data_IF_952368430704
#
_entry.id   IF_952368430704
#
_cell.length_a   1.000
_cell.length_b   1.000
_cell.length_c   1.000
_cell.angle_alpha   90.00
_cell.angle_beta   90.00
_cell.angle_gamma   90.00
#
_symmetry.space_group_name_H-M   'P 1'
#
loop_
_entity.id
_entity.type
_entity.pdbx_description
1 polymer ?
#
# COMPACT_ATOMS: atom_id res chain seq x y z
N UNK A 1 19.82 -4.42 -35.15
CA UNK A 1 18.30 -3.63 -35.80
C UNK A 1 17.19 -3.51 -35.31
N UNK A 2 17.14 -4.90 -35.87
CA UNK A 2 15.27 -5.24 -35.34
C UNK A 2 15.47 -5.54 -33.62
N UNK A 3 16.51 -6.16 -33.10
CA UNK A 3 16.29 -6.31 -32.16
C UNK A 3 16.69 -4.82 -31.02
N UNK A 4 17.24 -3.91 -31.27
CA UNK A 4 17.21 -2.61 -30.94
C UNK A 4 15.75 -1.64 -31.43
N UNK A 5 15.41 -1.89 -32.80
CA UNK A 5 13.84 -0.90 -32.35
C UNK A 5 13.12 -2.10 -31.09
N UNK A 6 13.09 -3.31 -30.87
CA UNK A 6 12.43 -4.31 -30.47
C UNK A 6 12.43 -3.85 -28.75
N UNK A 7 13.58 -3.90 -28.55
CA UNK A 7 14.43 -3.20 -27.14
C UNK A 7 14.00 -1.69 -27.34
N UNK A 8 13.81 -0.70 -27.48
CA UNK A 8 13.08 0.57 -27.72
C UNK A 8 11.80 0.86 -27.48
N UNK A 9 11.05 -0.31 -28.04
CA UNK A 9 9.66 -0.37 -27.84
C UNK A 9 9.30 -1.37 -26.71
N UNK A 10 10.29 -2.01 -25.77
CA UNK A 10 9.80 -2.48 -24.69
C UNK A 10 10.04 -1.65 -23.54
N UNK A 11 11.44 -0.73 -23.66
CA UNK A 11 11.91 0.19 -22.81
C UNK A 11 10.25 1.16 -22.85
N UNK A 12 9.75 1.66 -24.13
CA UNK A 12 8.35 3.07 -23.85
C UNK A 12 7.15 1.99 -23.33
N UNK A 13 6.96 0.76 -23.95
CA UNK A 13 6.01 0.28 -22.76
C UNK A 13 6.02 0.45 -22.07
N UNK A 14 7.60 -0.26 -21.21
CA UNK A 14 7.16 -0.06 -19.59
C UNK A 14 7.30 0.56 -19.22
N UNK A 15 7.64 2.33 -19.68
CA UNK A 15 7.80 3.67 -19.18
C UNK A 15 6.26 3.96 -18.63
N UNK A 16 5.63 3.76 -20.08
CA UNK A 16 4.21 3.78 -19.83
C UNK A 16 3.52 3.24 -18.65
N UNK A 17 3.56 2.01 -18.48
CA UNK A 17 3.21 1.01 -17.27
C UNK A 17 3.95 1.89 -16.08
N UNK A 18 5.39 2.10 -16.37
CA UNK A 18 5.42 2.86 -14.60
C UNK A 18 4.74 4.08 -14.52
N UNK A 19 4.30 4.77 -15.58
CA UNK A 19 3.52 6.04 -15.61
C UNK A 19 2.19 5.49 -14.95
N UNK A 20 1.23 4.47 -15.44
CA UNK A 20 0.11 4.01 -15.12
C UNK A 20 -0.30 3.88 -13.50
N UNK A 21 1.85 3.31 -13.24
CA UNK A 21 1.46 2.42 -11.44
C UNK A 21 1.48 3.77 -10.75
N UNK A 22 1.91 4.72 -11.25
CA UNK A 22 2.47 6.00 -10.59
C UNK A 22 0.63 6.83 -10.72
N UNK A 23 0.23 7.07 -11.95
CA UNK A 23 -0.85 7.77 -11.37
C UNK A 23 -2.01 6.73 -10.59
N UNK A 24 -1.54 5.24 -10.71
CA UNK A 24 -3.05 4.72 -9.93
C UNK A 24 -2.35 4.74 -8.53
N UNK A 25 -1.20 4.72 -7.95
CA UNK A 25 -0.84 4.99 -6.65
C UNK A 25 -1.29 6.70 -6.47
N UNK A 26 -0.83 7.63 -6.72
CA UNK A 26 -1.62 8.83 -6.37
C UNK A 26 -3.08 8.65 -6.54
N UNK A 27 -3.85 8.31 -7.28
CA UNK A 27 -5.07 7.90 -7.03
C UNK A 27 -5.66 7.03 -5.68
N UNK A 28 -5.29 6.15 -5.03
CA UNK A 28 -5.23 5.03 -4.06
C UNK A 28 -4.74 6.13 -2.30
N UNK A 29 -3.72 7.30 -2.88
CA UNK A 29 -3.01 8.17 -2.00
C UNK A 29 -3.86 8.87 -1.55
N UNK A 30 -4.90 9.77 -2.71
CA UNK A 30 -5.62 10.23 -2.60
C UNK A 30 -7.35 10.29 -2.21
N UNK A 31 -7.68 9.31 -2.58
CA UNK A 31 -8.64 7.82 -1.94
C UNK A 31 -9.04 7.87 -0.40
N UNK A 32 -7.64 6.97 -0.17
CA UNK A 32 -6.98 6.96 1.04
C UNK A 32 -7.26 7.73 2.06
N UNK A 33 -6.76 9.21 1.66
CA UNK A 33 -6.38 10.55 2.54
C UNK A 33 -7.43 11.23 2.49
N UNK A 34 -8.53 11.10 1.52
CA UNK A 34 -9.86 12.15 1.37
C UNK A 34 -11.22 11.10 2.03
N UNK A 35 -11.07 10.09 1.26
CA UNK A 35 -11.91 9.18 0.67
C UNK A 35 -12.43 8.42 2.34
N UNK A 36 -11.46 8.21 3.42
CA UNK A 36 -11.39 7.19 4.29
C UNK A 36 -12.42 8.68 5.56
N UNK A 37 -12.29 9.66 5.10
CA UNK A 37 -12.77 10.87 6.38
C UNK A 37 -14.13 10.89 5.77
N UNK A 38 -14.22 11.01 4.20
CA UNK A 38 -15.51 11.27 4.01
C UNK A 38 -16.19 10.05 4.01
N UNK A 39 -16.40 8.95 3.94
CA UNK A 39 -16.65 7.68 4.06
C UNK A 39 -17.08 7.92 5.90
N UNK A 40 -16.12 7.94 6.36
CA UNK A 40 -16.20 7.67 7.89
C UNK A 40 -17.04 9.09 8.25
N UNK A 41 -17.79 9.84 7.57
CA UNK A 41 -18.05 11.06 8.27
C UNK A 41 -19.69 10.83 7.92
N UNK A 42 -20.11 10.25 6.54
CA UNK A 42 -21.00 9.45 5.97
C UNK A 42 -21.51 8.30 6.80
N UNK A 43 -20.62 7.36 6.99
CA UNK A 43 -20.93 6.42 8.05
C UNK A 43 -21.79 6.72 9.40
N UNK A 44 -21.16 7.99 10.05
CA UNK A 44 -21.86 8.39 11.00
C UNK A 44 -23.53 8.88 10.32
N UNK A 45 -24.09 9.42 9.39
CA UNK A 45 -25.30 9.18 8.83
C UNK A 45 -26.15 8.10 8.41
N UNK A 46 -25.33 7.10 8.45
CA UNK A 46 -26.26 5.80 7.54
C UNK A 46 -26.34 4.41 9.08
N UNK A 47 -27.12 3.64 8.25
CA UNK A 47 -26.69 2.35 9.39
C UNK A 47 -26.06 1.78 9.83
N UNK A 48 -25.99 1.56 11.13
CA UNK A 48 -24.71 1.39 12.07
C UNK A 48 -23.66 0.04 11.91
N UNK A 49 -24.60 -0.62 10.39
CA UNK A 49 -23.36 -1.86 9.88
C UNK A 49 -22.46 -1.28 8.98
N UNK A 50 -22.72 -0.18 8.28
CA UNK A 50 -21.66 0.78 7.29
C UNK A 50 -20.37 1.29 8.18
N UNK A 51 -20.83 1.51 9.13
CA UNK A 51 -19.28 1.83 10.36
C UNK A 51 -18.15 0.89 10.26
N UNK A 52 -19.09 -0.40 10.41
CA UNK A 52 -17.81 -1.89 11.07
C UNK A 52 -17.59 -2.16 9.56
N UNK A 53 -18.04 -1.48 8.27
CA UNK A 53 -16.84 -2.11 6.87
C UNK A 53 -15.45 -0.91 6.84
N UNK A 54 -15.95 0.26 7.69
CA UNK A 54 -15.11 1.64 7.21
C UNK A 54 -13.55 0.40 7.38
N UNK A 55 -13.27 0.32 8.46
CA UNK A 55 -11.80 -0.25 8.81
C UNK A 55 -11.15 -1.24 7.73
N UNK A 56 -11.87 -2.10 7.18
CA UNK A 56 -12.22 -2.91 5.91
C UNK A 56 -11.67 -1.85 4.38
N UNK A 57 -12.02 -0.89 4.20
CA UNK A 57 -11.54 -0.10 3.32
C UNK A 57 -10.56 0.66 3.32
N UNK A 58 -9.81 0.58 4.34
CA UNK A 58 -8.53 1.11 4.69
C UNK A 58 -7.77 0.18 4.90
N UNK A 59 -8.10 -1.22 5.38
CA UNK A 59 -7.35 -2.01 5.46
C UNK A 59 -7.01 -2.36 3.37
N UNK A 60 -8.11 -2.55 2.83
CA UNK A 60 -8.14 -2.77 1.35
C UNK A 60 -7.35 -1.88 0.42
N UNK A 61 -7.05 -0.54 0.87
CA UNK A 61 -6.25 0.71 0.87
C UNK A 61 -5.29 0.27 0.85
N UNK A 62 -4.19 -0.29 2.05
CA UNK A 62 -3.02 -0.60 2.36
C UNK A 62 -2.74 -1.52 1.28
N UNK A 63 -3.61 -2.63 0.93
CA UNK A 63 -3.33 -3.76 0.33
C UNK A 63 -2.63 -3.34 -1.15
N UNK A 64 -3.99 -2.86 -1.96
CA UNK A 64 -3.57 -2.18 -3.02
C UNK A 64 -2.48 -0.78 -3.15
N UNK A 65 -2.15 -0.58 -2.39
CA UNK A 65 -1.11 0.83 -2.51
C UNK A 65 0.65 -0.24 -2.29
N UNK A 66 0.59 -1.46 -1.51
CA UNK A 66 1.94 -2.47 -1.34
C UNK A 66 1.76 -3.63 -2.92
N UNK A 67 0.51 -3.56 -3.71
CA UNK A 67 0.38 -4.14 -4.36
C UNK A 67 1.17 -3.17 -5.51
N UNK A 68 0.59 -2.24 -5.81
CA UNK A 68 1.29 -1.17 -6.76
C UNK A 68 2.98 -0.46 -6.79
N UNK A 69 3.28 -0.87 -5.38
CA UNK A 69 4.88 -0.85 -5.15
C UNK A 69 5.68 -1.90 -5.59
N UNK A 70 4.73 -3.05 -5.61
CA UNK A 70 5.34 -4.59 -5.47
C UNK A 70 5.45 -4.60 -7.13
N UNK A 71 4.61 -4.23 -8.26
CA UNK A 71 4.43 -4.27 -9.47
C UNK A 71 5.48 -3.36 -9.80
N UNK A 72 5.90 -1.55 -9.46
CA UNK A 72 6.59 -0.76 -9.74
C UNK A 72 8.57 -1.56 -9.22
N UNK A 73 8.54 -1.97 -8.50
CA UNK A 73 9.90 -3.34 -8.31
C UNK A 73 9.94 -4.04 -8.94
N UNK A 74 8.82 -4.59 -9.79
CA UNK A 74 9.01 -5.78 -10.62
C UNK A 74 9.35 -5.24 -11.96
N UNK A 75 8.95 -4.04 -12.60
CA UNK A 75 9.39 -3.17 -13.91
C UNK A 75 10.57 -2.62 -13.52
N UNK A 76 11.29 -2.01 -12.64
CA UNK A 76 12.40 -1.66 -12.18
C UNK A 76 13.91 -2.79 -12.17
N UNK A 77 13.41 -4.40 -11.18
CA UNK A 77 14.05 -5.19 -11.93
C UNK A 77 14.62 -5.79 -12.97
N UNK A 78 13.16 -5.64 -14.14
CA UNK A 78 13.14 -5.78 -15.12
C UNK A 78 14.02 -5.24 -16.23
N UNK A 79 13.86 -3.83 -16.31
CA UNK A 79 15.35 -2.55 -16.81
C UNK A 79 15.90 -3.20 -16.48
N UNK A 80 16.82 -3.32 -14.70
CA UNK A 80 17.97 -3.93 -14.60
C UNK A 80 18.70 -4.99 -15.28
N UNK A 81 17.63 -6.47 -15.17
CA UNK A 81 18.17 -7.43 -15.95
C UNK A 81 18.22 -7.75 -17.18
N UNK A 82 16.87 -7.10 -17.83
CA UNK A 82 16.65 -7.60 -19.58
C UNK A 82 17.39 -6.45 -20.50
N UNK A 83 17.27 -5.36 -19.79
CA UNK A 83 17.14 -3.68 -20.80
C UNK A 83 18.91 -3.71 -20.70
N UNK A 84 18.77 -3.14 -19.57
CA UNK A 84 20.21 -2.49 -19.20
C UNK A 84 21.40 -2.96 -19.87
N UNK A 85 21.62 -4.19 -19.50
CA UNK A 85 22.77 -5.17 -19.97
C UNK A 85 22.94 -5.34 -21.60
N UNK A 86 21.88 -5.14 -22.42
CA UNK A 86 21.91 -4.85 -23.54
C UNK A 86 23.20 -3.67 -24.23
N UNK A 87 22.73 -2.44 -23.48
CA UNK A 87 23.21 -1.22 -23.71
C UNK A 87 24.96 -0.64 -23.19
N UNK A 88 25.93 -1.84 -23.53
CA UNK A 88 27.35 -1.93 -23.20
C UNK A 88 28.40 -0.46 -22.64
N UNK A 89 27.42 0.49 -23.29
CA UNK A 89 28.21 1.10 -23.05
C UNK A 89 27.80 2.89 -22.42
N UNK A 90 26.42 2.54 -21.86
CA UNK A 90 25.84 3.84 -21.03
C UNK A 90 25.34 3.26 -19.70
N UNK A 91 26.12 4.37 -18.65
CA UNK A 91 25.78 4.07 -16.80
C UNK A 91 23.76 4.31 -17.53
N UNK A 92 23.33 2.66 -17.21
CA UNK A 92 21.82 2.31 -17.16
C UNK A 92 20.95 3.59 -16.13
N UNK A 93 19.93 3.52 -16.36
CA UNK A 93 19.01 4.53 -15.69
C UNK A 93 18.71 3.74 -13.85
N UNK A 94 18.74 3.08 -13.44
CA UNK A 94 18.77 2.44 -12.66
C UNK A 94 19.95 2.20 -11.80
N UNK A 95 21.18 1.54 -12.62
CA UNK A 95 22.66 1.74 -12.00
C UNK A 95 22.81 3.52 -10.89
N UNK A 96 22.54 4.18 -12.34
CA UNK A 96 22.68 6.23 -11.97
C UNK A 96 21.37 5.87 -10.65
N UNK A 97 20.61 5.50 -10.52
CA UNK A 97 19.74 5.56 -9.76
C UNK A 97 20.91 5.16 -8.27
N UNK A 98 21.01 3.82 -8.43
CA UNK A 98 21.64 3.40 -7.55
C UNK A 98 22.72 3.50 -6.89
N UNK A 99 23.74 4.50 -7.70
CA UNK A 99 24.80 5.42 -6.90
C UNK A 99 24.50 6.63 -6.46
N UNK A 100 22.94 7.41 -6.44
CA UNK A 100 22.31 7.78 -5.48
C UNK A 100 21.52 7.37 -4.25
N UNK A 101 22.39 6.73 -3.37
CA UNK A 101 21.29 6.48 -1.99
C UNK A 101 20.48 7.54 -1.20
N UNK A 102 20.88 8.70 -1.71
CA UNK A 102 19.78 10.36 -1.06
C UNK A 102 18.41 9.95 -1.52
N UNK A 103 18.49 9.44 -2.95
CA UNK A 103 16.95 9.71 -3.72
C UNK A 103 16.25 8.35 -2.86
N UNK A 104 16.76 7.24 -3.12
CA UNK A 104 16.29 6.33 -2.13
C UNK A 104 15.60 6.24 -1.04
N UNK A 105 16.51 7.17 -0.37
CA UNK A 105 15.82 7.59 1.43
C UNK A 105 14.50 7.82 1.49
N UNK A 106 14.10 8.91 0.52
CA UNK A 106 13.37 9.81 0.16
C UNK A 106 12.02 8.92 0.22
N UNK A 107 11.87 8.00 -0.75
CA UNK A 107 11.24 6.97 -1.09
C UNK A 107 10.66 6.35 -0.11
N UNK A 108 11.92 6.12 0.83
CA UNK A 108 11.54 4.90 1.80
C UNK A 108 10.84 5.96 3.38
N UNK A 109 11.12 6.72 3.67
CA UNK A 109 10.79 7.63 4.12
C UNK A 109 9.25 8.15 3.28
N UNK A 110 8.90 8.58 2.51
CA UNK A 110 7.28 8.75 2.13
C UNK A 110 6.72 7.36 2.31
N UNK A 111 7.37 6.14 1.82
CA UNK A 111 6.06 4.81 2.17
C UNK A 111 6.08 4.64 3.74
N UNK A 112 7.38 4.54 4.58
CA UNK A 112 7.17 5.17 5.81
C UNK A 112 5.80 5.51 7.11
N UNK A 113 5.87 6.80 5.97
CA UNK A 113 4.96 7.94 6.67
C UNK A 113 3.59 7.75 5.87
N UNK A 114 3.49 7.48 4.80
CA UNK A 114 2.07 7.15 4.29
C UNK A 114 1.67 5.76 4.88
N UNK A 115 2.61 4.91 4.70
CA UNK A 115 1.98 3.40 6.06
C UNK A 115 1.62 3.89 7.65
N UNK A 116 2.39 4.53 8.30
CA UNK A 116 1.82 5.20 9.45
C UNK A 116 0.92 5.83 9.17
N UNK A 117 0.61 6.83 8.40
CA UNK A 117 -0.97 7.64 8.26
C UNK A 117 -2.41 6.70 8.14
N UNK A 118 -1.93 5.62 7.38
CA UNK A 118 -2.82 4.79 7.59
C UNK A 118 -3.27 3.59 8.38
N UNK A 119 -2.52 3.14 9.25
CA UNK A 119 -2.58 2.52 10.57
C UNK A 119 -3.11 3.04 11.90
N UNK A 120 -2.70 4.75 11.97
CA UNK A 120 -3.08 5.27 13.00
C UNK A 120 -5.04 5.90 12.32
N UNK A 121 -5.23 5.94 10.71
CA UNK A 121 -6.71 6.38 10.15
C UNK A 121 -7.36 4.39 10.59
N UNK A 122 -6.74 3.58 10.54
CA UNK A 122 -7.62 2.02 10.96
C UNK A 122 -7.57 2.02 12.13
N UNK A 123 -6.91 2.70 13.04
CA UNK A 123 -7.10 2.61 14.62
C UNK A 123 -8.13 3.34 15.06
N UNK A 124 -8.15 4.50 14.06
CA UNK A 124 -9.38 5.61 14.62
C UNK A 124 -10.61 4.71 14.45
N UNK A 125 -10.76 4.03 12.91
CA UNK A 125 -12.25 3.57 12.23
C UNK A 125 -12.92 2.59 13.09
N UNK A 126 -11.24 1.93 13.49
CA UNK A 126 -12.11 0.52 14.53
C UNK A 126 -12.81 1.01 16.09
N UNK A 127 -11.78 2.71 16.66
CA UNK A 127 -12.50 2.97 17.57
C UNK A 127 -13.93 3.67 17.59
N UNK A 128 -14.18 4.07 16.08
CA UNK A 128 -15.40 4.36 15.70
C UNK A 128 -16.36 3.54 15.86
N UNK A 129 -15.92 2.10 15.06
CA UNK A 129 -16.47 1.01 15.14
C UNK A 129 -16.84 0.51 16.19
N UNK A 130 -16.08 0.28 17.18
CA UNK A 130 -15.96 -0.09 18.43
C UNK A 130 -16.98 0.68 19.27
N UNK A 131 -16.78 2.24 19.85
CA UNK A 131 -17.74 3.25 20.42
C UNK A 131 -19.55 2.56 19.75
N UNK A 132 -19.75 2.51 18.27
CA UNK A 132 -21.13 2.36 17.96
C UNK A 132 -21.56 1.14 18.41
N UNK A 133 -20.94 -0.11 18.17
CA UNK A 133 -21.20 -1.32 18.90
C UNK A 133 -21.26 -1.54 20.06
N UNK A 134 -20.87 -0.47 21.52
CA UNK A 134 -20.99 -0.51 22.49
C UNK A 134 -21.71 -0.14 23.10
N UNK A 135 -22.40 1.29 21.91
CA UNK A 135 -24.09 1.49 22.46
C UNK A 135 -24.74 0.61 21.96
N UNK A 136 -24.84 -0.53 21.10
CA UNK A 136 -25.68 -1.26 21.21
C UNK A 136 -25.85 -2.26 21.94
N UNK A 137 -24.50 -2.38 22.42
CA UNK A 137 -24.56 -3.63 23.56
C UNK A 137 -25.67 -3.02 24.88
N UNK A 138 -25.25 -1.58 24.99
CA UNK A 138 -26.29 -1.22 26.17
C UNK A 138 -27.76 -1.30 26.25
N UNK A 139 -28.31 -1.36 24.80
CA UNK A 139 -29.81 -1.25 24.39
C UNK A 139 -30.19 -2.94 24.01
N UNK A 140 -29.11 -3.65 23.46
CA UNK A 140 -29.56 -5.14 23.08
C UNK A 140 -28.42 -5.90 24.05
N UNK A 141 -28.82 -6.52 24.86
CA UNK A 141 -27.45 -6.90 25.79
C UNK A 141 -27.26 -8.67 25.14
N UNK A 142 -27.78 -9.16 24.32
CA UNK A 142 -27.51 -10.29 24.04
C UNK A 142 -26.80 -10.52 22.56
N UNK A 143 -27.82 -9.83 21.77
CA UNK A 143 -27.45 -9.58 20.09
C UNK A 143 -26.06 -8.56 19.61
N UNK A 144 -26.01 -6.88 20.60
CA UNK A 144 -24.80 -6.47 20.44
C UNK A 144 -23.20 -7.02 21.56
N UNK A 145 -23.72 -8.57 22.25
CA UNK A 145 -22.34 -8.95 22.36
C UNK A 145 -21.54 -10.05 21.38
N UNK A 146 -22.54 -10.64 20.75
CA UNK A 146 -22.20 -11.16 19.44
C UNK A 146 -21.29 -10.59 18.57
N UNK A 147 -21.58 -9.25 18.10
CA UNK A 147 -21.52 -8.70 16.87
C UNK A 147 -20.14 -7.85 17.57
N UNK A 148 -20.30 -7.21 19.02
CA UNK A 148 -19.17 -6.63 19.31
C UNK A 148 -17.77 -7.74 19.50
N UNK A 149 -17.89 -8.91 19.92
CA UNK A 149 -16.91 -9.89 19.85
C UNK A 149 -16.44 -10.54 18.76
N UNK A 150 -17.22 -10.43 17.75
CA UNK A 150 -17.09 -10.92 16.34
C UNK A 150 -15.63 -9.65 15.48
N UNK A 151 -16.57 -8.09 15.97
CA UNK A 151 -16.09 -7.38 15.02
C UNK A 151 -14.46 -7.23 15.54
N UNK A 152 -14.32 -7.46 17.46
CA UNK A 152 -12.85 -7.76 17.76
C UNK A 152 -11.76 -8.44 17.15
N UNK A 153 -12.11 -9.75 17.47
CA UNK A 153 -11.85 -10.64 16.88
C UNK A 153 -11.41 -10.43 14.85
N UNK A 154 -12.15 -10.13 14.66
CA UNK A 154 -11.65 -9.94 13.02
C UNK A 154 -10.88 -8.58 12.58
N UNK A 155 -10.85 -7.63 13.53
CA UNK A 155 -10.14 -6.29 13.45
C UNK A 155 -8.93 -6.57 14.28
N UNK A 156 -8.45 -7.23 14.94
CA UNK A 156 -7.53 -8.21 16.10
C UNK A 156 -6.85 -8.74 14.88
N UNK A 157 -7.42 -9.83 13.73
CA UNK A 157 -6.83 -10.63 12.93
C UNK A 157 -6.32 -9.54 11.73
N UNK A 158 -7.49 -8.67 11.27
CA UNK A 158 -7.09 -7.79 10.06
C UNK A 158 -5.23 -6.84 10.92
N UNK A 159 -5.88 -6.50 12.29
CA UNK A 159 -4.34 -5.77 12.17
C UNK A 159 -3.17 -6.65 12.10
N UNK A 160 -3.08 -7.63 12.84
CA UNK A 160 -1.65 -8.76 12.95
C UNK A 160 -1.57 -8.86 11.40
N UNK A 161 -2.30 -9.20 10.35
CA UNK A 161 -1.95 -9.61 9.16
C UNK A 161 -1.49 -8.22 8.49
N UNK A 162 -1.71 -6.91 8.56
CA UNK A 162 -1.36 -5.80 8.05
C UNK A 162 -0.23 -5.26 8.29
N UNK A 163 0.08 -5.72 10.11
CA UNK A 163 1.83 -5.70 10.85
C UNK A 163 2.42 -6.31 10.26
N UNK A 164 2.18 -8.04 9.61
CA UNK A 164 2.90 -8.64 9.69
C UNK A 164 3.33 -8.43 8.08
N UNK A 165 2.41 -8.15 7.14
CA UNK A 165 2.17 -7.81 5.93
C UNK A 165 3.53 -6.08 5.68
N UNK A 166 3.55 -5.55 6.58
CA UNK A 166 3.98 -4.70 6.67
C UNK A 166 5.43 -4.86 6.48
N UNK A 167 5.96 -5.59 8.01
CA UNK A 167 7.03 -5.84 8.26
C UNK A 167 7.79 -6.75 7.63
N UNK A 168 7.09 -7.53 6.66
CA UNK A 168 7.94 -8.63 5.12
C UNK A 168 7.98 -7.52 4.46
N UNK A 169 7.28 -6.54 3.91
CA UNK A 169 7.21 -5.79 2.71
C UNK A 169 8.41 -4.70 3.53
N UNK A 170 8.72 -4.22 4.34
CA UNK A 170 9.67 -3.26 5.00
C UNK A 170 10.99 -3.93 5.02
N UNK A 171 11.19 -5.69 5.13
CA UNK A 171 12.38 -6.33 5.43
C UNK A 171 12.66 -6.48 3.86
N UNK A 172 11.92 -6.88 2.56
CA UNK A 172 12.15 -6.74 1.77
C UNK A 172 12.73 -5.37 0.86
N UNK A 173 11.95 -4.09 1.15
CA UNK A 173 12.65 -2.83 0.64
C UNK A 173 13.95 -2.91 1.55
N UNK A 174 14.16 -3.46 2.16
CA UNK A 174 15.39 -2.85 3.61
C UNK A 174 16.28 -3.90 3.19
N UNK A 175 15.95 -5.11 3.22
CA UNK A 175 17.52 -5.69 2.62
C UNK A 175 17.87 -5.56 1.45
N UNK A 176 18.82 -4.93 1.90
CA UNK A 176 20.16 -4.35 1.00
C UNK A 176 21.07 -5.90 0.65
N UNK A 177 21.11 -6.01 -0.62
CA UNK A 177 21.62 -7.48 -1.06
C UNK A 177 23.08 -7.35 -1.05
N UNK A 178 23.44 -7.59 0.01
CA UNK A 178 24.48 -8.20 0.62
C UNK A 178 24.86 -9.88 0.15
N UNK A 179 25.27 -9.71 -1.40
CA UNK A 179 25.02 -11.25 -1.78
C UNK A 179 25.69 -10.94 -3.29
N UNK A 180 27.03 -10.07 -3.46
CA UNK A 180 27.96 -10.11 -4.39
C UNK A 180 29.38 -10.32 -4.00
N UNK A 181 29.61 -11.41 -3.68
CA UNK A 181 31.33 -11.58 -3.47
C UNK A 181 31.55 -12.75 -3.95
#
# INVERSE_FOLDING_TARGET
MESDAFLLHQFNTIREEIKAVKARSFWIVAIGLFGVPIITFLAGFTEKFVSLLVPYVVLVTIILFVAEQSALMRCGRYIRQVIEPNFQSIVGWEAWLESRNDLRLMDRHFFACFIIVFFVYYFMTIGVAMQTLWGEVELNNQSGKYWLYGAMVSYAIGAVWAVTTLLHHWRAATGTSENHS
#
